data_IF_210695391427
#
_entry.id   IF_210695391427
#
_cell.length_a   1.000
_cell.length_b   1.000
_cell.length_c   1.000
_cell.angle_alpha   90.00
_cell.angle_beta   90.00
_cell.angle_gamma   90.00
#
_symmetry.space_group_name_H-M   'P 1'
#
loop_
_entity.id
_entity.type
_entity.pdbx_description
1 polymer ?
#
# COMPACT_ATOMS: atom_id res chain seq x y z
N UNK A 1 -6.09 -24.88 -14.59
CA UNK A 1 -5.21 -23.87 -14.59
C UNK A 1 -5.07 -23.14 -13.48
N UNK A 2 -3.18 -22.86 -13.07
CA UNK A 2 -2.64 -22.54 -11.72
C UNK A 2 -3.33 -21.15 -11.85
N UNK A 3 -3.55 -20.29 -10.63
CA UNK A 3 -3.83 -19.56 -10.23
C UNK A 3 -2.98 -19.01 -9.35
N UNK A 4 -2.24 -18.00 -9.59
CA UNK A 4 -0.68 -16.82 -9.71
C UNK A 4 -0.91 -15.80 -8.50
N UNK A 5 -0.40 -15.79 -7.88
CA UNK A 5 -0.43 -14.29 -6.54
C UNK A 5 0.85 -13.51 -6.40
N UNK A 6 0.65 -12.36 -6.60
CA UNK A 6 -0.82 -11.84 -5.88
C UNK A 6 -1.18 -11.30 -7.32
N UNK A 7 -3.04 -11.90 -7.13
CA UNK A 7 -3.96 -11.93 -7.79
C UNK A 7 -4.36 -10.76 -8.34
N UNK A 8 -4.21 -9.99 -9.05
CA UNK A 8 -5.36 -8.75 -9.96
C UNK A 8 -6.82 -9.14 -9.85
N UNK A 9 -7.25 -7.92 -8.69
CA UNK A 9 -8.57 -7.50 -9.07
C UNK A 9 -9.93 -7.26 -10.09
N UNK A 10 -10.42 -7.35 -10.15
CA UNK A 10 -11.64 -6.96 -11.90
C UNK A 10 -11.03 -5.43 -11.67
N UNK A 11 -11.32 -4.99 -12.83
CA UNK A 11 -11.65 -3.32 -12.97
C UNK A 11 -13.05 -3.10 -13.19
N UNK A 12 -13.85 -4.12 -13.28
CA UNK A 12 -15.40 -3.62 -13.63
C UNK A 12 -16.49 -4.22 -12.94
N UNK A 13 -17.01 -3.79 -11.96
CA UNK A 13 -17.29 -2.47 -11.90
C UNK A 13 -15.78 -1.96 -11.29
N UNK A 14 -16.09 -0.56 -10.75
CA UNK A 14 -14.32 -0.37 -10.29
C UNK A 14 -15.03 -0.02 -9.12
N UNK A 15 -14.21 0.52 -8.17
CA UNK A 15 -14.99 1.10 -6.85
C UNK A 15 -15.68 2.08 -6.56
N UNK A 16 -17.14 2.16 -5.74
CA UNK A 16 -17.54 2.99 -5.75
C UNK A 16 -16.95 4.01 -4.42
N UNK A 17 -16.58 3.01 -3.33
CA UNK A 17 -15.55 3.67 -2.83
C UNK A 17 -14.69 3.45 -1.60
N UNK A 18 -13.13 3.57 -1.88
CA UNK A 18 -12.23 3.56 -0.79
C UNK A 18 -11.68 4.75 0.04
N UNK A 19 -11.73 3.64 1.41
CA UNK A 19 -11.01 4.64 2.45
C UNK A 19 -9.84 4.01 3.27
N UNK A 20 -8.45 4.56 3.25
CA UNK A 20 -7.80 4.21 4.02
C UNK A 20 -7.39 4.58 5.16
N UNK A 21 -7.15 3.91 5.59
CA UNK A 21 -6.79 4.14 7.26
C UNK A 21 -5.22 3.74 8.03
N UNK A 22 -4.99 4.44 8.22
CA UNK A 22 -3.19 4.20 8.91
C UNK A 22 -3.48 3.70 10.49
N UNK A 23 -3.10 2.50 10.51
CA UNK A 23 -2.96 1.50 11.94
C UNK A 23 -1.50 1.75 12.36
N UNK A 24 -1.28 1.75 13.70
CA UNK A 24 0.23 1.83 14.14
C UNK A 24 -0.05 1.15 16.13
N UNK A 25 0.57 0.37 16.15
CA UNK A 25 0.46 -0.02 17.18
C UNK A 25 1.10 0.18 18.24
N UNK A 26 0.86 1.15 19.16
CA UNK A 26 1.91 2.03 20.09
C UNK A 26 0.93 2.02 21.50
N UNK A 27 1.73 1.72 22.37
CA UNK A 27 1.61 1.69 23.87
C UNK A 27 2.40 2.84 24.52
N UNK A 28 1.16 3.47 25.36
CA UNK A 28 0.87 4.95 26.45
C UNK A 28 1.14 4.54 27.67
N UNK A 29 2.25 4.90 28.59
CA UNK A 29 2.22 4.66 30.23
C UNK A 29 2.29 6.17 30.52
N UNK A 30 1.59 6.15 31.44
CA UNK A 30 1.74 7.63 32.44
C UNK A 30 1.75 7.71 33.64
N UNK A 31 2.19 7.42 34.26
CA UNK A 31 3.13 8.43 35.62
C UNK A 31 1.77 9.42 36.39
N UNK A 32 1.00 9.02 36.82
CA UNK A 32 -0.66 9.66 37.67
C UNK A 32 0.17 10.33 38.74
N UNK A 33 1.36 10.37 38.91
CA UNK A 33 1.93 11.54 39.99
C UNK A 33 3.03 12.54 39.46
N UNK A 34 3.48 12.25 38.60
CA UNK A 34 4.87 13.02 38.06
C UNK A 34 4.17 13.31 36.10
N UNK A 35 2.91 13.25 35.80
CA UNK A 35 2.64 13.49 34.45
C UNK A 35 3.38 12.70 33.43
N UNK A 36 4.33 12.34 33.80
CA UNK A 36 5.30 11.96 32.58
C UNK A 36 5.01 10.55 31.69
N UNK A 37 5.13 10.68 30.57
CA UNK A 37 4.46 10.01 29.72
C UNK A 37 5.69 8.97 28.80
N UNK A 38 5.97 7.92 28.55
CA UNK A 38 6.29 7.17 28.73
C UNK A 38 5.55 6.23 27.18
N UNK A 39 6.46 6.32 25.91
CA UNK A 39 5.62 6.12 24.06
C UNK A 39 6.48 5.01 24.02
N UNK A 40 5.57 4.14 23.41
CA UNK A 40 6.71 3.15 23.19
C UNK A 40 5.63 2.47 21.57
N UNK A 41 6.67 2.84 20.55
CA UNK A 41 5.88 2.46 19.45
C UNK A 41 6.72 0.85 19.03
N UNK A 42 5.25 0.33 18.66
CA UNK A 42 5.76 -1.15 18.16
C UNK A 42 5.76 -1.10 16.88
N UNK A 43 6.48 -2.07 16.39
CA UNK A 43 6.75 -2.01 14.92
C UNK A 43 5.73 -2.32 14.14
N UNK A 44 4.55 -2.64 14.49
CA UNK A 44 3.37 -3.45 13.80
C UNK A 44 2.54 -1.77 13.41
N UNK A 45 2.90 -1.57 12.21
CA UNK A 45 2.65 -0.79 11.07
C UNK A 45 1.79 -1.55 10.20
N UNK A 46 0.70 -0.70 9.71
CA UNK A 46 0.05 -1.31 8.41
C UNK A 46 -1.37 -0.19 7.79
N UNK A 47 -1.81 -0.51 6.55
CA UNK A 47 -2.67 0.20 6.06
C UNK A 47 -3.60 -0.78 6.30
N UNK A 48 -5.57 -0.36 6.73
CA UNK A 48 -6.33 -0.73 6.51
C UNK A 48 -7.06 0.00 5.32
N UNK A 49 -7.63 -1.10 4.17
CA UNK A 49 -8.51 -0.79 3.40
C UNK A 49 -10.01 -1.05 3.50
N UNK A 50 -11.01 -0.09 3.29
CA UNK A 50 -12.13 -0.28 3.44
C UNK A 50 -12.79 0.14 1.91
N UNK A 51 -13.33 -0.88 1.22
CA UNK A 51 -13.55 -0.88 -0.24
C UNK A 51 -15.28 -1.51 -0.10
N UNK A 52 -16.28 -0.47 -1.14
CA UNK A 52 -17.38 -0.34 -1.23
C UNK A 52 -17.39 -0.42 -2.57
N UNK A 53 -17.91 -1.72 -3.13
CA UNK A 53 -18.63 -1.97 -4.68
C UNK A 53 -20.00 -1.22 -5.07
N UNK A 54 -20.41 -1.40 -6.06
CA UNK A 54 -21.59 -0.59 -6.34
C UNK A 54 -22.13 -1.86 -6.73
N UNK A 55 -23.57 -1.41 -6.90
CA UNK A 55 -25.11 -2.60 -7.23
C UNK A 55 -24.40 -3.22 -8.51
N UNK A 56 -24.25 -4.31 -9.08
CA UNK A 56 -23.95 -5.09 -10.43
C UNK A 56 -24.70 -6.07 -10.68
N UNK A 57 -24.69 -5.88 -12.12
CA UNK A 57 -25.51 -7.43 -12.22
C UNK A 57 -25.18 -8.72 -12.21
N UNK A 58 -25.36 -10.18 -12.20
CA UNK A 58 -24.85 -11.32 -11.10
C UNK A 58 -23.45 -11.48 -12.15
N UNK A 59 -23.50 -11.35 -13.17
CA UNK A 59 -22.54 -11.53 -14.10
C UNK A 59 -21.56 -11.44 -14.03
N UNK A 60 -21.27 -10.01 -13.37
CA UNK A 60 -20.18 -9.02 -13.46
C UNK A 60 -19.51 -9.56 -11.75
N UNK A 61 -20.79 -9.57 -11.28
CA UNK A 61 -20.80 -9.93 -9.57
C UNK A 61 -19.93 -11.19 -9.17
N UNK A 62 -20.33 -12.39 -10.03
CA UNK A 62 -19.57 -13.56 -10.01
C UNK A 62 -17.72 -13.34 -10.25
N UNK A 63 -17.36 -12.70 -11.07
CA UNK A 63 -15.98 -12.63 -11.17
C UNK A 63 -15.34 -11.74 -9.97
N UNK A 64 -15.62 -10.79 -9.65
CA UNK A 64 -15.04 -10.34 -7.44
C UNK A 64 -15.87 -11.71 -6.81
N UNK A 65 -16.69 -12.34 -6.80
CA UNK A 65 -16.72 -13.41 -5.51
C UNK A 65 -15.51 -14.66 -6.17
N UNK A 66 -15.66 -14.82 -7.59
CA UNK A 66 -14.06 -15.88 -7.71
C UNK A 66 -13.20 -15.30 -7.83
N UNK A 67 -12.89 -14.09 -7.98
CA UNK A 67 -11.53 -13.49 -7.12
C UNK A 67 -10.82 -13.52 -5.61
N UNK A 68 -12.17 -12.86 -4.96
CA UNK A 68 -11.89 -13.03 -3.17
C UNK A 68 -11.99 -14.53 -2.55
N UNK A 69 -12.66 -15.16 -3.11
CA UNK A 69 -12.26 -16.91 -2.65
C UNK A 69 -11.80 -17.83 -3.16
N UNK A 70 -10.72 -17.10 -4.57
CA UNK A 70 -9.43 -17.49 -5.08
C UNK A 70 -8.18 -17.11 -4.02
N UNK A 71 -8.68 -15.89 -2.96
CA UNK A 71 -7.52 -15.35 -2.15
C UNK A 71 -7.99 -16.15 -1.31
N UNK A 72 -8.97 -17.11 -0.46
CA UNK A 72 -9.16 -17.72 0.44
C UNK A 72 -9.08 -16.69 1.93
N UNK A 73 -9.33 -15.98 2.13
CA UNK A 73 -9.86 -14.82 3.39
C UNK A 73 -8.36 -14.42 3.54
N UNK A 74 -7.52 -14.67 4.60
CA UNK A 74 -5.87 -13.85 4.64
C UNK A 74 -4.80 -14.75 4.04
N UNK A 75 -5.25 -15.87 3.74
CA UNK A 75 -4.25 -16.99 2.93
C UNK A 75 -3.20 -16.39 1.47
N UNK A 76 -4.14 -15.26 1.20
CA UNK A 76 -3.10 -15.14 -0.34
C UNK A 76 -3.32 -13.94 -0.62
N UNK A 77 -2.69 -13.41 -1.23
CA UNK A 77 -2.69 -11.82 -1.34
C UNK A 77 -2.99 -11.41 -3.10
N UNK A 78 -3.73 -10.29 -2.70
CA UNK A 78 -3.82 -9.11 -3.88
C UNK A 78 -3.28 -7.74 -3.60
N UNK A 79 -2.99 -7.06 -4.91
CA UNK A 79 -2.99 -5.80 -4.53
C UNK A 79 -3.83 -4.73 -4.82
N UNK A 80 -3.94 -4.12 -4.22
CA UNK A 80 -4.52 -2.49 -3.70
C UNK A 80 -3.99 -1.43 -3.82
N UNK A 81 -3.90 -0.93 -4.92
CA UNK A 81 -3.92 0.97 -4.76
C UNK A 81 -4.87 2.03 -4.56
N UNK A 82 -4.50 3.07 -4.25
CA UNK A 82 -4.91 4.05 -4.25
C UNK A 82 -5.64 5.16 -5.65
N UNK A 83 -6.66 4.58 -6.21
CA UNK A 83 -6.94 5.21 -7.29
C UNK A 83 -6.81 6.75 -7.65
N UNK A 84 -6.58 7.44 -6.31
CA UNK A 84 -6.88 9.39 -6.21
C UNK A 84 -5.29 9.11 -6.60
N UNK A 85 -4.20 8.97 -5.49
CA UNK A 85 -2.98 8.39 -5.34
C UNK A 85 -1.98 8.04 -6.34
N UNK A 86 -3.08 7.61 -7.47
CA UNK A 86 -2.02 6.53 -8.50
C UNK A 86 -0.90 7.00 -9.38
N UNK A 87 -0.83 8.22 -9.35
CA UNK A 87 0.23 8.79 -10.14
C UNK A 87 1.22 10.00 -9.28
N UNK A 88 2.24 9.56 -8.93
CA UNK A 88 3.07 10.68 -8.28
C UNK A 88 2.63 12.29 -8.34
N UNK A 89 2.72 13.28 -6.94
CA UNK A 89 2.32 14.17 -7.58
C UNK A 89 4.36 14.99 -7.88
N UNK A 90 4.84 14.38 -7.24
CA UNK A 90 6.50 14.82 -7.62
C UNK A 90 6.40 14.45 -9.04
N UNK A 91 7.80 14.53 -9.20
CA UNK A 91 8.47 14.23 -10.94
C UNK A 91 8.29 12.94 -10.48
N UNK A 92 9.23 12.78 -9.67
CA UNK A 92 8.97 10.94 -9.59
C UNK A 92 9.86 10.34 -10.78
N UNK A 93 10.77 11.13 -11.22
CA UNK A 93 12.12 10.52 -12.12
C UNK A 93 12.84 9.57 -12.08
N UNK A 94 13.36 8.92 -13.13
CA UNK A 94 14.78 8.28 -12.99
C UNK A 94 14.77 6.76 -12.69
N UNK A 95 15.23 6.06 -11.97
CA UNK A 95 15.29 4.59 -11.28
C UNK A 95 15.93 4.56 -10.08
N UNK A 96 14.85 4.91 -9.00
CA UNK A 96 15.72 5.00 -7.94
C UNK A 96 15.48 3.55 -7.26
N UNK A 97 17.09 3.43 -6.46
CA UNK A 97 16.89 1.98 -5.78
C UNK A 97 17.28 2.08 -3.95
N UNK A 98 17.33 1.08 -3.11
CA UNK A 98 17.22 1.61 -1.78
C UNK A 98 19.44 1.59 -2.05
N UNK A 99 19.58 2.86 -0.74
CA UNK A 99 21.33 2.70 -1.09
C UNK A 99 21.36 2.29 0.41
N UNK A 100 22.33 1.03 0.02
CA UNK A 100 22.85 0.65 1.64
C UNK A 100 21.94 -0.26 2.44
N UNK A 101 22.75 -0.54 3.81
CA UNK A 101 21.74 -1.56 4.62
C UNK A 101 20.73 -0.62 5.58
N UNK A 102 19.72 -0.95 5.38
CA UNK A 102 18.78 -0.07 6.81
C UNK A 102 18.55 -1.01 7.88
N UNK A 103 18.08 -0.70 8.90
CA UNK A 103 17.99 -1.14 10.14
C UNK A 103 16.64 -1.55 10.36
N UNK A 104 16.18 -2.94 10.95
CA UNK A 104 14.69 -3.20 10.52
C UNK A 104 13.50 -2.19 11.60
N UNK A 105 12.30 -1.50 10.64
CA UNK A 105 11.57 -0.64 11.44
C UNK A 105 12.17 0.80 11.58
N UNK A 106 13.07 0.90 10.77
CA UNK A 106 13.50 2.96 10.79
C UNK A 106 12.53 2.99 9.51
N UNK A 107 12.04 4.61 10.06
CA UNK A 107 11.04 5.60 9.27
C UNK A 107 11.67 6.25 8.05
N UNK A 108 13.16 6.15 7.78
CA UNK A 108 13.76 6.64 6.88
C UNK A 108 14.47 5.60 5.92
N UNK A 109 14.51 6.20 5.00
CA UNK A 109 15.22 4.98 3.79
C UNK A 109 16.07 5.82 2.73
N UNK A 110 17.20 5.33 2.54
CA UNK A 110 18.08 5.92 1.88
C UNK A 110 18.15 5.67 0.20
N UNK A 111 17.84 6.60 -0.62
CA UNK A 111 17.93 5.91 -2.05
C UNK A 111 18.89 6.75 -2.98
N UNK A 112 19.01 6.10 -4.05
CA UNK A 112 19.86 6.53 -5.24
C UNK A 112 19.11 6.73 -6.69
N UNK A 113 19.84 7.38 -7.44
CA UNK A 113 19.35 6.68 -8.79
C UNK A 113 18.59 7.84 -9.35
N UNK A 114 18.37 8.70 -8.94
CA UNK A 114 17.92 9.82 -8.85
C UNK A 114 18.23 11.10 -9.73
N UNK A 115 17.27 11.50 -10.36
CA UNK A 115 18.18 12.96 -11.53
C UNK A 115 19.02 13.79 -10.12
N UNK A 116 19.64 14.22 -10.39
CA UNK A 116 20.58 15.57 -9.94
C UNK A 116 19.72 16.81 -10.53
N UNK A 117 19.79 17.59 -9.18
CA UNK A 117 19.42 18.63 -8.78
C UNK A 117 17.61 18.93 -9.81
N UNK A 118 16.63 18.10 -9.16
CA UNK A 118 15.39 17.98 -9.38
C UNK A 118 14.87 18.47 -8.14
N UNK A 119 13.97 19.23 -8.01
CA UNK A 119 13.37 19.92 -6.55
C UNK A 119 12.01 19.14 -6.93
N UNK A 120 11.34 19.37 -6.24
CA UNK A 120 10.03 18.68 -5.85
C UNK A 120 9.98 17.16 -6.17
N UNK A 121 10.98 16.17 -5.99
CA UNK A 121 11.26 14.53 -6.82
C UNK A 121 10.01 13.80 -6.06
N UNK A 122 9.66 13.92 -5.23
CA UNK A 122 8.72 13.35 -4.28
C UNK A 122 8.09 14.51 -3.63
N UNK A 123 6.84 14.45 -3.31
CA UNK A 123 6.14 15.59 -2.26
C UNK A 123 5.53 14.82 -1.62
N UNK A 124 4.59 15.17 0.09
CA UNK A 124 4.09 14.54 0.90
C UNK A 124 2.82 14.54 0.05
N UNK A 125 2.61 13.37 0.97
CA UNK A 125 1.66 12.58 0.46
C UNK A 125 1.74 11.46 -0.93
N UNK A 126 3.20 11.55 -1.64
CA UNK A 126 3.22 10.16 -2.38
C UNK A 126 3.38 9.16 -1.67
N UNK A 127 2.70 7.93 -2.84
CA UNK A 127 2.57 6.84 -2.30
C UNK A 127 3.85 6.04 -2.67
N UNK A 128 4.85 5.73 -1.89
CA UNK A 128 6.23 4.41 -1.68
C UNK A 128 5.87 2.99 -1.78
N UNK A 129 6.16 2.31 -2.56
CA UNK A 129 6.63 0.64 -2.39
C UNK A 129 8.30 0.31 -2.27
N UNK A 130 8.67 -0.35 -1.88
CA UNK A 130 10.14 -1.03 -1.64
C UNK A 130 10.13 -2.07 -1.19
N UNK A 131 10.50 -2.48 -2.23
CA UNK A 131 10.79 -4.11 -2.89
C UNK A 131 9.41 -4.22 -4.26
N UNK A 132 9.77 -4.91 -4.85
CA UNK A 132 8.89 -5.40 -6.17
C UNK A 132 8.26 -6.79 -5.60
N UNK A 133 7.16 -6.83 -5.73
CA UNK A 133 6.59 -8.51 -5.82
C UNK A 133 5.98 -8.66 -7.19
N UNK A 134 7.23 -9.41 -7.71
CA UNK A 134 6.88 -9.42 -9.12
C UNK A 134 6.48 -10.63 -9.28
N UNK A 135 5.16 -10.03 -10.29
CA UNK A 135 4.59 -11.27 -11.10
C UNK A 135 4.79 -9.63 -12.86
N UNK A 136 5.87 -9.59 -13.49
CA UNK A 136 5.22 -9.46 -15.24
C UNK A 136 4.37 -8.38 -15.24
N UNK A 137 3.86 -7.56 -14.52
CA UNK A 137 3.07 -6.49 -15.34
C UNK A 137 3.73 -4.98 -14.29
N UNK A 138 4.03 -4.63 -14.74
CA UNK A 138 4.60 -3.23 -14.68
C UNK A 138 3.43 -2.03 -14.42
N UNK A 139 2.35 -2.44 -15.00
CA UNK A 139 1.34 -1.06 -14.96
C UNK A 139 -0.20 -1.97 -13.81
N UNK A 140 0.29 -2.76 -13.05
CA UNK A 140 -0.76 -3.43 -12.06
C UNK A 140 -1.14 -2.75 -10.95
N UNK A 141 -1.22 -1.33 -10.58
CA UNK A 141 -1.40 -0.41 -10.18
C UNK A 141 -2.58 0.65 -10.37
N UNK A 142 -3.11 0.85 -11.67
CA UNK A 142 -3.30 1.83 -12.45
C UNK A 142 -4.61 1.71 -13.03
N UNK A 143 -5.01 0.54 -13.19
CA UNK A 143 -6.18 0.30 -13.84
C UNK A 143 -7.66 -0.33 -12.87
#
# INVERSE_FOLDING_TARGET
MAIIFPRRHPTTPGFRRLTIAPRAIVGVSVAPTSAIQQVVEHPGQWWEFGVTLPPMPRATAEEWVAFLLSCNGRSRTFLLGDPVGANPRGVASGTPNVAGAHVVATNSLLTHGWPASTNGLLLPGDWIQVGRNYLTDADAFNT
#
